data_IF_728275644529
#
_entry.id   IF_728275644529
#
_cell.length_a   1.000
_cell.length_b   1.000
_cell.length_c   1.000
_cell.angle_alpha   90.00
_cell.angle_beta   90.00
_cell.angle_gamma   90.00
#
_symmetry.space_group_name_H-M   'P 1'
#
loop_
_entity.id
_entity.type
_entity.pdbx_description
1 polymer ?
#
# COMPACT_ATOMS: atom_id res chain seq x y z
N UNK A 1 -2.94 -11.67 33.02
CA UNK A 1 -4.30 -11.12 32.37
C UNK A 1 -4.07 -10.41 31.40
N UNK A 2 -4.06 -10.72 29.88
CA UNK A 2 -3.68 -9.84 28.67
C UNK A 2 -5.11 -10.07 28.71
N UNK A 3 -5.71 -8.14 28.32
CA UNK A 3 -7.13 -7.89 27.15
C UNK A 3 -6.15 -8.58 25.97
N UNK A 4 -7.33 -9.10 25.65
CA UNK A 4 -7.16 -9.64 23.76
C UNK A 4 -7.53 -8.04 23.28
N UNK A 5 -6.14 -7.65 22.60
CA UNK A 5 -6.18 -6.86 21.38
C UNK A 5 -5.98 -7.57 20.81
N UNK A 6 -7.29 -7.59 19.18
CA UNK A 6 -7.27 -8.19 18.55
C UNK A 6 -5.98 -8.32 17.38
N UNK A 7 -5.34 -9.53 17.18
CA UNK A 7 -4.26 -9.61 16.61
C UNK A 7 -4.29 -9.42 14.76
N UNK A 8 -5.60 -9.33 14.67
CA UNK A 8 -6.36 -8.60 12.87
C UNK A 8 -5.61 -7.51 13.04
N UNK A 9 -5.74 -6.54 13.55
CA UNK A 9 -4.79 -4.95 13.79
C UNK A 9 -3.10 -5.09 12.84
N UNK A 10 -2.84 -6.17 13.65
CA UNK A 10 -1.01 -6.18 13.48
C UNK A 10 -0.76 -6.81 12.00
N UNK A 11 -1.81 -7.84 11.25
CA UNK A 11 -2.27 -8.11 10.09
C UNK A 11 -1.78 -7.27 9.01
N UNK A 12 -2.45 -5.95 8.99
CA UNK A 12 -2.31 -4.54 8.33
C UNK A 12 -0.74 -4.16 7.65
N UNK A 13 -0.03 -4.56 8.76
CA UNK A 13 1.29 -3.58 9.12
C UNK A 13 2.01 -4.72 8.13
N UNK A 14 1.88 -6.01 8.10
CA UNK A 14 3.13 -6.92 7.71
C UNK A 14 2.40 -7.15 6.35
N UNK A 15 2.52 -6.54 4.84
CA UNK A 15 2.51 -6.59 3.86
C UNK A 15 3.84 -5.90 3.24
N UNK A 16 4.83 -4.69 4.33
CA UNK A 16 6.08 -4.80 3.90
C UNK A 16 7.22 -5.73 3.59
N UNK A 17 6.42 -5.90 2.02
CA UNK A 17 7.65 -6.53 1.17
C UNK A 17 8.82 -5.21 0.87
N UNK A 18 9.76 -6.10 1.30
CA UNK A 18 10.90 -4.98 1.48
C UNK A 18 11.53 -4.16 0.46
N UNK A 19 10.24 -2.72 0.08
CA UNK A 19 10.87 -2.09 -0.89
C UNK A 19 12.16 -1.08 0.26
N UNK A 20 12.98 -1.26 0.15
CA UNK A 20 13.79 0.35 0.55
C UNK A 20 13.86 1.16 -0.38
N UNK A 21 13.13 2.11 -0.09
CA UNK A 21 12.22 3.23 -0.50
C UNK A 21 13.18 4.53 -0.09
N UNK A 22 14.61 4.34 -0.40
CA UNK A 22 15.24 5.45 -0.32
C UNK A 22 14.65 7.03 -1.25
N UNK A 23 14.27 7.54 -0.37
CA UNK A 23 13.63 8.79 -0.97
C UNK A 23 14.53 9.61 -1.52
N UNK A 24 14.16 10.13 -2.25
CA UNK A 24 14.74 11.36 -2.98
C UNK A 24 13.63 12.64 -2.88
N UNK A 25 13.66 13.02 -1.57
CA UNK A 25 13.01 14.67 -1.72
C UNK A 25 13.93 15.79 -1.99
N UNK A 26 13.49 16.06 -2.88
CA UNK A 26 14.06 17.42 -3.98
C UNK A 26 14.08 17.61 -5.08
N UNK A 27 13.68 18.52 -5.44
CA UNK A 27 13.88 19.05 -6.57
C UNK A 27 15.44 19.27 -7.20
N UNK A 28 16.08 17.94 -7.87
CA UNK A 28 17.20 17.84 -8.15
C UNK A 28 16.56 17.17 -9.72
N UNK A 29 17.19 18.45 -10.85
CA UNK A 29 17.33 17.75 -12.14
C UNK A 29 17.88 16.99 -12.15
N UNK A 30 17.58 15.47 -11.80
CA UNK A 30 18.69 14.09 -11.62
C UNK A 30 19.11 13.99 -13.23
N UNK A 31 20.20 14.24 -13.88
CA UNK A 31 20.75 13.96 -14.91
C UNK A 31 21.09 12.26 -14.91
N UNK A 32 20.26 11.38 -14.10
CA UNK A 32 20.41 10.45 -14.20
C UNK A 32 18.91 9.57 -15.19
N UNK A 33 19.85 8.63 -16.20
CA UNK A 33 18.67 8.20 -17.54
C UNK A 33 17.45 7.63 -16.76
N UNK A 34 16.44 7.92 -17.20
CA UNK A 34 15.11 7.20 -16.57
C UNK A 34 14.93 5.70 -17.16
N UNK A 35 14.71 4.94 -16.41
CA UNK A 35 14.03 3.70 -16.78
C UNK A 35 12.35 3.54 -16.77
N UNK A 36 11.74 4.79 -17.08
CA UNK A 36 10.66 4.81 -17.68
C UNK A 36 9.81 6.04 -17.57
N UNK A 37 9.22 6.74 -17.79
CA UNK A 37 8.01 7.84 -18.22
C UNK A 37 6.58 7.29 -17.83
N UNK A 38 5.72 7.49 -17.12
CA UNK A 38 4.50 7.19 -16.31
C UNK A 38 3.58 8.95 -16.31
N UNK A 39 3.10 8.94 -17.89
CA UNK A 39 2.22 10.21 -17.52
C UNK A 39 2.83 11.52 -17.30
N UNK A 40 4.29 11.64 -17.97
CA UNK A 40 5.13 12.18 -18.23
C UNK A 40 5.85 12.78 -16.98
N UNK A 41 6.06 11.46 -15.71
CA UNK A 41 6.24 11.47 -14.35
C UNK A 41 7.53 10.39 -14.56
N UNK A 42 8.51 11.01 -14.35
CA UNK A 42 9.98 10.02 -14.45
C UNK A 42 10.18 8.65 -13.02
N UNK A 43 10.49 7.87 -13.56
CA UNK A 43 11.28 6.67 -12.65
C UNK A 43 12.26 6.44 -12.82
N UNK A 44 13.11 6.58 -11.94
CA UNK A 44 14.57 6.94 -11.86
C UNK A 44 15.25 5.75 -11.71
N UNK A 45 17.18 5.58 -12.51
CA UNK A 45 17.59 4.60 -11.97
C UNK A 45 18.21 4.36 -10.38
N UNK A 46 17.94 5.19 -9.61
CA UNK A 46 18.51 4.89 -8.78
C UNK A 46 17.65 4.25 -7.43
N UNK A 47 15.77 4.33 -7.97
CA UNK A 47 15.11 3.30 -7.71
C UNK A 47 15.60 2.16 -8.29
N UNK A 48 15.88 1.57 -9.40
CA UNK A 48 16.27 0.62 -9.82
C UNK A 48 17.96 0.09 -9.87
N UNK A 49 18.42 -0.27 -8.47
CA UNK A 49 20.07 -0.27 -8.09
C UNK A 49 20.38 -1.12 -8.52
N UNK A 50 21.81 -0.44 -9.02
CA UNK A 50 22.69 -1.97 -9.51
C UNK A 50 23.29 -3.08 -9.12
N UNK A 51 23.29 -3.93 -9.37
CA UNK A 51 23.81 -5.32 -8.86
C UNK A 51 22.70 -6.51 -8.99
N UNK A 52 21.59 -5.83 -9.17
CA UNK A 52 20.36 -6.59 -8.82
C UNK A 52 20.01 -7.42 -10.33
N UNK A 53 19.70 -8.97 -10.06
CA UNK A 53 19.22 -9.30 -11.14
C UNK A 53 18.68 -9.12 -12.33
N UNK A 54 18.29 -9.43 -13.42
CA UNK A 54 16.92 -8.80 -14.63
C UNK A 54 15.96 -8.68 -13.93
N UNK A 55 15.46 -10.34 -13.06
CA UNK A 55 13.76 -10.25 -13.11
C UNK A 55 13.74 -9.28 -11.55
N UNK A 56 14.34 -8.98 -11.15
CA UNK A 56 14.47 -8.41 -9.44
C UNK A 56 14.50 -6.79 -9.86
N UNK A 57 15.12 -6.59 -11.06
CA UNK A 57 15.14 -4.93 -11.40
C UNK A 57 13.62 -4.52 -12.02
N UNK A 58 13.21 -5.87 -12.85
CA UNK A 58 11.62 -5.30 -13.54
C UNK A 58 10.85 -5.64 -12.39
N UNK A 59 10.78 -6.29 -11.39
CA UNK A 59 10.12 -6.60 -9.86
C UNK A 59 9.61 -4.75 -9.52
N UNK A 60 11.13 -4.30 -9.40
CA UNK A 60 11.60 -3.03 -8.83
C UNK A 60 10.75 -1.84 -9.71
N UNK A 61 10.84 -1.78 -11.03
CA UNK A 61 10.17 -0.98 -12.42
C UNK A 61 8.97 -1.26 -12.36
N UNK A 62 8.09 -2.89 -11.64
CA UNK A 62 6.72 -2.86 -11.59
C UNK A 62 5.97 -2.20 -10.88
N UNK A 63 6.91 -2.23 -8.95
CA UNK A 63 6.35 -1.48 -7.96
C UNK A 63 6.34 -0.06 -8.12
N UNK A 64 7.21 0.53 -8.92
CA UNK A 64 7.50 1.86 -8.89
C UNK A 64 6.37 2.70 -9.87
N UNK A 65 6.13 1.80 -11.12
CA UNK A 65 5.29 2.02 -11.69
C UNK A 65 4.14 1.94 -11.25
N UNK A 66 3.24 1.35 -10.40
CA UNK A 66 2.09 1.05 -9.20
C UNK A 66 2.08 1.96 -8.78
N UNK A 67 2.68 2.06 -7.79
CA UNK A 67 2.94 3.28 -6.80
C UNK A 67 2.83 4.85 -7.51
N UNK A 68 3.85 4.80 -8.53
CA UNK A 68 3.24 6.10 -9.35
C UNK A 68 1.86 6.53 -10.24
N UNK A 69 1.21 5.36 -10.94
CA UNK A 69 -0.18 5.60 -11.12
C UNK A 69 -1.31 5.44 -10.11
N UNK A 70 -1.05 5.05 -8.74
CA UNK A 70 -1.90 5.36 -7.50
C UNK A 70 -1.82 6.72 -7.14
N UNK A 71 -0.51 7.46 -6.73
CA UNK A 71 -0.17 8.64 -6.22
C UNK A 71 -0.96 9.86 -7.71
N UNK A 72 -0.87 9.25 -8.83
CA UNK A 72 -1.13 10.25 -10.00
C UNK A 72 -3.19 10.06 -9.43
N UNK A 73 -3.72 8.94 -9.72
CA UNK A 73 -5.62 8.61 -9.43
C UNK A 73 -5.30 9.51 -7.74
N UNK A 74 -5.13 8.97 -6.75
CA UNK A 74 -5.45 9.69 -5.69
C UNK A 74 -5.16 11.71 -5.36
N UNK A 75 -3.91 11.93 -6.68
CA UNK A 75 -4.53 13.35 -6.81
C UNK A 75 -5.52 13.71 -7.57
N UNK A 76 -5.55 13.26 -8.51
CA UNK A 76 -6.92 13.28 -9.52
C UNK A 76 -8.23 12.99 -8.41
N UNK A 77 -8.28 12.28 -7.14
CA UNK A 77 -9.30 12.39 -6.51
C UNK A 77 -9.35 13.09 -5.51
N UNK A 78 -7.86 14.18 -5.37
CA UNK A 78 -7.95 15.31 -4.38
C UNK A 78 -7.77 14.22 -2.78
N UNK A 79 -7.24 12.97 -3.01
CA UNK A 79 -6.89 12.35 -1.71
C UNK A 79 -5.59 12.97 -1.34
N UNK A 80 -5.22 12.70 0.30
CA UNK A 80 -4.28 13.36 0.92
C UNK A 80 -4.14 12.78 2.35
N UNK A 81 -2.69 12.15 2.15
CA UNK A 81 -2.53 11.28 3.86
C UNK A 81 -3.38 12.12 5.10
N UNK A 82 -3.45 11.73 5.85
CA UNK A 82 -3.77 12.52 7.10
C UNK A 82 -2.51 12.19 8.27
N UNK A 83 -1.88 12.87 8.13
CA UNK A 83 -0.94 13.29 8.84
C UNK A 83 -0.67 12.75 10.49
N UNK A 84 -1.57 12.98 10.46
CA UNK A 84 -1.82 12.90 12.23
C UNK A 84 -2.08 10.99 12.37
N UNK A 85 -3.42 10.35 11.51
CA UNK A 85 -3.17 9.52 11.50
C UNK A 85 -1.73 8.72 11.45
N UNK A 86 -0.99 9.26 10.80
CA UNK A 86 0.31 8.45 10.27
C UNK A 86 1.04 8.89 11.90
N UNK A 87 0.84 9.96 12.31
CA UNK A 87 1.50 9.94 13.56
C UNK A 87 1.38 8.86 15.17
N UNK A 88 -0.32 8.98 14.64
CA UNK A 88 -0.99 7.62 15.73
C UNK A 88 -0.10 6.38 15.41
N UNK A 89 -0.23 5.86 14.01
CA UNK A 89 0.21 4.43 14.01
C UNK A 89 1.86 4.65 14.36
N UNK A 90 2.65 5.32 14.15
CA UNK A 90 4.04 5.16 14.27
C UNK A 90 4.55 5.32 15.51
N UNK A 91 3.74 6.01 16.26
CA UNK A 91 3.47 5.65 17.73
C UNK A 91 3.37 4.08 18.31
N UNK A 92 1.65 3.80 17.93
CA UNK A 92 1.53 2.21 17.58
C UNK A 92 2.55 1.51 17.69
N UNK A 93 3.15 1.55 16.84
CA UNK A 93 4.12 0.52 15.94
C UNK A 93 5.43 0.93 17.18
N UNK A 94 5.78 1.97 17.19
CA UNK A 94 6.80 1.90 18.43
C UNK A 94 6.65 1.42 19.85
N UNK A 95 5.25 1.44 19.87
CA UNK A 95 4.64 0.64 21.24
C UNK A 95 4.77 -0.74 21.20
N UNK A 96 4.47 -1.53 20.00
CA UNK A 96 4.66 -2.77 19.75
C UNK A 96 6.15 -3.40 20.19
N UNK A 97 7.16 -2.83 19.46
CA UNK A 97 8.37 -3.39 19.99
C UNK A 97 9.08 -3.57 21.06
N UNK A 98 8.39 -2.92 22.49
CA UNK A 98 8.58 -3.25 24.18
C UNK A 98 9.16 -1.85 24.07
N UNK A 99 10.83 -1.99 23.61
CA UNK A 99 11.51 -1.05 24.11
C UNK A 99 12.02 -0.09 22.43
N UNK A 100 12.71 1.09 23.32
CA UNK A 100 13.51 1.97 21.85
C UNK A 100 14.38 1.23 21.24
N UNK A 101 15.28 0.34 21.93
CA UNK A 101 16.53 -0.11 21.38
C UNK A 101 15.60 -0.87 20.46
N UNK A 102 14.88 -2.23 20.99
CA UNK A 102 14.52 -2.85 19.78
C UNK A 102 13.66 -2.43 18.36
N UNK A 103 12.94 -1.39 18.50
CA UNK A 103 12.55 -0.23 17.77
C UNK A 103 13.70 -0.27 16.47
N UNK A 104 14.91 0.64 17.09
CA UNK A 104 16.14 1.02 16.52
C UNK A 104 16.65 0.03 15.55
N UNK A 105 17.11 -1.42 16.24
CA UNK A 105 17.36 -2.71 15.83
C UNK A 105 16.48 -3.04 14.74
N UNK A 106 15.20 -3.15 14.43
CA UNK A 106 14.68 -3.50 13.57
C UNK A 106 14.70 -3.04 11.93
N UNK A 107 14.31 -1.20 12.35
CA UNK A 107 14.78 -0.11 11.18
C UNK A 107 16.20 -0.51 11.09
N UNK A 108 17.36 -0.62 11.38
CA UNK A 108 19.02 -1.26 10.88
C UNK A 108 18.52 -2.27 10.34
N UNK A 109 18.31 -3.70 11.08
CA UNK A 109 18.31 -4.55 10.08
C UNK A 109 17.71 -4.36 8.84
N UNK A 110 16.63 -3.29 8.70
CA UNK A 110 15.75 -3.34 7.67
C UNK A 110 16.40 -2.18 6.50
N UNK A 111 17.96 -2.00 7.36
CA UNK A 111 18.12 -1.14 6.76
C UNK A 111 16.93 0.63 6.14
N UNK A 112 16.05 0.98 6.87
CA UNK A 112 15.13 2.23 6.52
C UNK A 112 15.39 2.86 7.98
N UNK A 113 15.18 4.39 7.96
CA UNK A 113 15.08 5.58 8.82
C UNK A 113 13.26 5.60 9.14
N UNK A 114 12.79 6.26 10.46
CA UNK A 114 11.65 6.10 10.46
C UNK A 114 11.03 6.87 9.78
N UNK A 115 11.71 7.76 9.29
CA UNK A 115 11.09 8.53 7.60
C UNK A 115 10.79 7.57 6.76
N UNK A 116 11.44 6.47 6.46
CA UNK A 116 10.95 6.08 5.57
C UNK A 116 9.78 5.42 5.99
N UNK A 117 10.12 4.65 7.07
CA UNK A 117 9.02 4.05 7.11
C UNK A 117 7.96 5.33 7.38
N UNK A 118 7.80 6.39 7.74
CA UNK A 118 6.68 7.06 7.78
C UNK A 118 6.30 7.43 6.64
N UNK A 119 7.03 7.51 5.05
CA UNK A 119 6.65 7.21 4.21
C UNK A 119 5.70 6.54 3.03
N UNK A 120 6.34 5.26 3.72
CA UNK A 120 5.41 3.74 3.49
C UNK A 120 4.08 3.71 4.50
N UNK A 121 4.04 4.45 5.30
CA UNK A 121 2.51 4.60 5.57
C UNK A 121 1.51 5.39 4.86
N UNK A 122 2.24 6.57 4.78
CA UNK A 122 1.35 7.73 3.94
C UNK A 122 1.05 7.06 2.56
N UNK A 123 2.04 6.43 2.08
CA UNK A 123 1.48 5.66 0.74
C UNK A 123 0.47 4.52 1.01
N UNK A 124 0.73 3.55 2.21
CA UNK A 124 -0.66 2.73 2.29
C UNK A 124 -1.83 3.64 2.60
N UNK A 125 -1.64 4.80 3.77
CA UNK A 125 -2.93 5.30 3.33
C UNK A 125 -3.45 6.21 2.32
N UNK A 126 -2.47 6.44 1.80
CA UNK A 126 -2.62 7.32 0.20
C UNK A 126 -3.99 6.29 -0.38
N UNK A 127 -2.94 5.03 -0.46
CA UNK A 127 -3.30 3.64 -1.83
C UNK A 127 -5.06 3.54 -1.03
N UNK A 128 -5.30 3.48 0.38
CA UNK A 128 -6.50 3.02 0.76
C UNK A 128 -7.83 3.90 0.59
N UNK A 129 -7.44 5.38 0.68
CA UNK A 129 -7.87 6.00 0.30
C UNK A 129 -8.44 6.42 -0.93
N UNK A 130 -7.46 6.25 -2.07
CA UNK A 130 -7.58 6.66 -3.64
C UNK A 130 -8.24 5.14 -3.64
N UNK A 131 -8.37 3.95 -3.42
CA UNK A 131 -9.08 2.93 -3.56
C UNK A 131 -10.71 3.07 -3.55
N UNK A 132 -10.68 3.10 -1.67
CA UNK A 132 -12.00 3.20 -1.29
C UNK A 132 -12.70 4.42 -1.88
N UNK A 133 -12.41 5.77 -2.45
CA UNK A 133 -13.03 6.59 -3.09
C UNK A 133 -13.07 6.07 -5.32
N UNK A 134 -12.49 5.59 -5.60
CA UNK A 134 -12.31 4.37 -6.69
C UNK A 134 -13.44 3.77 -7.03
N UNK A 135 -13.54 2.86 -5.63
CA UNK A 135 -13.86 1.96 -5.96
C UNK A 135 -15.42 1.35 -4.45
N UNK A 136 -15.93 2.23 -4.37
CA UNK A 136 -16.82 2.26 -2.96
C UNK A 136 -17.58 1.05 -2.35
N UNK A 137 -17.24 0.39 -1.37
CA UNK A 137 -17.96 -0.44 -1.09
C UNK A 137 -19.61 -0.09 -0.18
N UNK A 138 -20.93 -0.63 -1.02
CA UNK A 138 -21.95 -0.13 -0.26
C UNK A 138 -22.28 -0.66 0.61
N UNK A 139 -23.14 0.18 1.48
CA UNK A 139 -24.48 -0.17 2.31
C UNK A 139 -24.69 -1.61 2.69
N UNK A 140 -25.00 -2.05 1.19
CA UNK A 140 -26.10 -3.07 0.49
C UNK A 140 -24.89 -4.51 1.22
N UNK A 141 -23.33 -4.08 0.38
CA UNK A 141 -22.22 -5.25 0.50
C UNK A 141 -22.02 -5.48 1.70
N UNK A 142 -22.11 -4.45 2.69
CA UNK A 142 -21.98 -4.21 4.35
C UNK A 142 -22.47 -5.08 4.82
N UNK A 143 -24.04 -4.93 4.72
CA UNK A 143 -24.78 -5.72 5.33
C UNK A 143 -25.01 -7.32 4.69
N UNK A 144 -24.55 -7.25 3.47
CA UNK A 144 -24.72 -8.77 3.08
C UNK A 144 -23.62 -9.59 3.07
N UNK A 145 -22.27 -8.94 3.72
CA UNK A 145 -21.31 -9.18 4.77
C UNK A 145 -21.34 -9.84 6.15
N UNK A 146 -21.79 -8.97 6.74
CA UNK A 146 -22.70 -9.28 8.37
C UNK A 146 -23.67 -10.13 8.06
N UNK A 147 -24.74 -10.40 7.52
CA UNK A 147 -25.59 -11.66 7.11
C UNK A 147 -24.73 -12.99 6.76
N UNK A 148 -23.99 -13.15 5.71
CA UNK A 148 -22.81 -14.15 5.16
C UNK A 148 -21.91 -14.29 6.42
N UNK A 149 -21.43 -13.76 7.32
CA UNK A 149 -20.62 -13.95 8.43
C UNK A 149 -20.55 -13.59 9.68
N UNK A 150 -22.03 -14.05 10.15
CA UNK A 150 -22.83 -13.26 11.61
C UNK A 150 -21.59 -14.03 12.71
N UNK A 151 -21.01 -15.62 12.20
CA UNK A 151 -20.79 -16.21 12.91
C UNK A 151 -19.20 -15.72 13.73
N UNK A 152 -18.65 -14.67 12.80
CA UNK A 152 -17.43 -13.91 12.85
C UNK A 152 -17.24 -12.98 14.03
N UNK A 153 -19.11 -12.58 14.02
CA UNK A 153 -19.01 -11.21 15.06
C UNK A 153 -20.09 -12.01 16.63
N UNK A 154 -20.10 -13.19 16.59
CA UNK A 154 -20.58 -13.76 17.99
C UNK A 154 -21.95 -13.91 17.94
N UNK A 155 -22.32 -15.46 18.74
CA UNK A 155 -23.46 -15.76 18.37
C UNK A 155 -24.98 -14.64 18.52
N UNK A 156 -25.00 -13.74 19.05
CA UNK A 156 -25.93 -13.12 19.33
C UNK A 156 -25.81 -11.34 19.03
N UNK A 157 -24.85 -11.49 17.79
CA UNK A 157 -24.72 -9.94 17.17
C UNK A 157 -25.70 -9.93 16.43
N UNK A 158 -25.91 -8.14 16.85
CA UNK A 158 -26.76 -7.69 15.88
C UNK A 158 -26.24 -6.23 15.01
N UNK A 159 -26.37 -6.41 13.95
CA UNK A 159 -25.68 -5.68 13.05
C UNK A 159 -25.29 -4.49 12.97
N UNK A 160 -26.34 -3.41 14.09
CA UNK A 160 -26.13 -2.24 14.89
C UNK A 160 -25.00 -1.45 15.49
N UNK A 161 -24.91 -2.86 16.26
CA UNK A 161 -23.92 -3.21 17.69
C UNK A 161 -22.32 -3.27 16.65
N UNK A 162 -22.25 -3.31 15.80
CA UNK A 162 -20.90 -4.40 15.11
C UNK A 162 -20.77 -3.87 14.46
N UNK A 163 -21.67 -2.92 13.56
CA UNK A 163 -21.39 -2.31 12.39
C UNK A 163 -20.20 -1.67 11.83
N UNK A 164 -19.13 -1.45 12.24
CA UNK A 164 -18.10 -1.25 12.37
C UNK A 164 -17.24 -1.89 11.92
N UNK A 165 -17.17 -2.95 12.86
CA UNK A 165 -16.31 -3.93 12.78
C UNK A 165 -16.80 -4.71 11.66
N UNK A 166 -17.85 -4.91 11.08
CA UNK A 166 -18.54 -5.20 9.56
C UNK A 166 -18.15 -4.71 8.66
N UNK A 167 -18.18 -3.14 8.97
CA UNK A 167 -17.68 -2.30 7.66
C UNK A 167 -16.04 -2.33 7.39
N UNK A 168 -15.41 -2.66 8.60
CA UNK A 168 -13.87 -3.06 8.56
C UNK A 168 -13.76 -4.39 7.99
N UNK A 169 -13.94 -5.23 8.04
CA UNK A 169 -13.77 -6.71 7.91
C UNK A 169 -14.31 -7.18 6.31
N UNK A 170 -15.48 -6.40 5.66
CA UNK A 170 -16.60 -5.82 4.76
C UNK A 170 -15.20 -5.20 3.86
N UNK A 171 -14.61 -4.61 4.13
CA UNK A 171 -14.21 -3.67 3.14
C UNK A 171 -12.47 -4.43 2.99
N UNK A 172 -11.63 -5.02 3.91
CA UNK A 172 -10.82 -6.05 3.94
C UNK A 172 -11.09 -7.21 2.63
N UNK A 173 -12.45 -7.64 2.58
CA UNK A 173 -12.48 -8.62 1.48
C UNK A 173 -12.64 -8.11 0.17
N UNK A 174 -13.46 -6.60 0.33
CA UNK A 174 -13.59 -6.07 -1.09
C UNK A 174 -12.14 -5.74 -1.58
N UNK A 175 -11.30 -4.79 -0.91
CA UNK A 175 -9.90 -5.01 -1.30
C UNK A 175 -9.28 -5.97 -1.51
N UNK A 176 -9.40 -7.02 -1.15
CA UNK A 176 -8.52 -9.05 -1.46
C UNK A 176 -9.38 -8.53 -3.23
N UNK A 177 -10.93 -8.97 -3.22
CA UNK A 177 -11.48 -8.83 -4.54
C UNK A 177 -11.17 -7.85 -5.73
N UNK A 178 -11.28 -6.49 -5.55
CA UNK A 178 -11.04 -5.72 -6.45
C UNK A 178 -9.55 -4.70 -6.31
N UNK A 179 -8.95 -4.82 -5.77
CA UNK A 179 -7.69 -3.89 -5.92
C UNK A 179 -6.70 -3.99 -6.70
N UNK A 180 -6.53 -5.69 -6.80
CA UNK A 180 -5.44 -5.76 -8.14
C UNK A 180 -6.02 -5.65 -9.57
N UNK A 181 -7.08 -5.30 -9.31
CA UNK A 181 -7.77 -5.18 -10.76
C UNK A 181 -7.75 -4.02 -10.74
N UNK A 182 -8.34 -3.15 -9.92
CA UNK A 182 -7.87 -1.45 -9.75
C UNK A 182 -6.77 -1.32 -10.45
N UNK A 183 -5.39 -1.21 -9.59
CA UNK A 183 -4.39 -1.45 -9.86
C UNK A 183 -4.10 -1.38 -11.58
N UNK A 184 -4.40 -2.69 -12.31
CA UNK A 184 -4.26 -2.99 -13.61
C UNK A 184 -5.18 -2.15 -14.24
N UNK A 185 -5.98 -1.90 -14.19
CA UNK A 185 -6.89 -0.63 -14.29
C UNK A 185 -6.16 0.72 -14.60
N UNK A 186 -5.33 0.76 -13.62
CA UNK A 186 -4.94 2.51 -13.42
C UNK A 186 -3.25 2.47 -14.43
N UNK A 187 -2.51 0.84 -14.15
CA UNK A 187 -1.35 1.09 -15.11
C UNK A 187 -1.42 0.72 -16.87
N UNK A 188 -2.90 0.48 -16.85
CA UNK A 188 -3.13 -0.29 -18.65
C UNK A 188 -3.71 1.21 -19.30
N UNK A 189 -4.62 2.12 -18.14
CA UNK A 189 -4.45 3.57 -18.63
C UNK A 189 -3.54 4.48 -18.76
N UNK A 190 -2.68 4.12 -17.91
CA UNK A 190 -1.66 4.81 -17.82
C UNK A 190 -0.27 4.84 -19.41
N UNK A 191 0.00 6.40 -19.87
CA UNK A 191 0.64 6.40 -20.90
C UNK A 191 2.44 6.04 -20.50
N UNK A 192 2.64 4.52 -20.32
CA UNK A 192 3.75 4.29 -19.97
C UNK A 192 5.32 4.43 -21.50
N UNK A 193 6.24 5.07 -21.41
CA UNK A 193 6.82 5.06 -22.42
C UNK A 193 8.84 4.49 -21.72
N UNK A 194 9.01 2.99 -21.82
CA UNK A 194 10.61 2.50 -21.09
C UNK A 194 11.51 3.04 -22.07
N UNK A 195 12.84 3.70 -20.99
CA UNK A 195 13.68 4.27 -21.80
C UNK A 195 14.91 3.98 -21.58
N UNK A 196 15.23 2.45 -21.00
CA UNK A 196 15.62 1.71 -20.27
C UNK A 196 16.15 0.06 -21.26
N UNK A 197 17.00 -0.62 -21.29
CA UNK A 197 17.35 -1.87 -21.99
C UNK A 197 16.88 -2.78 -20.96
N UNK A 198 16.39 -2.54 -19.54
CA UNK A 198 15.68 -3.41 -18.50
C UNK A 198 14.11 -3.82 -19.00
N UNK A 199 14.55 -5.61 -19.16
CA UNK A 199 13.13 -5.87 -19.51
C UNK A 199 12.28 -5.36 -18.80
N UNK A 200 10.90 -5.20 -19.43
CA UNK A 200 9.82 -4.44 -19.42
C UNK A 200 8.91 -5.71 -17.92
N UNK A 201 8.02 -4.75 -17.13
CA UNK A 201 7.35 -5.36 -16.33
C UNK A 201 6.42 -5.92 -17.27
N UNK A 202 5.86 -7.31 -17.39
CA UNK A 202 4.56 -7.91 -17.36
C UNK A 202 4.05 -7.95 -15.87
N UNK A 203 2.54 -7.12 -16.29
CA UNK A 203 1.12 -6.87 -15.69
C UNK A 203 0.36 -7.99 -16.17
N UNK A 204 0.74 -9.34 -15.39
CA UNK A 204 -0.04 -10.36 -15.50
C UNK A 204 -1.51 -10.16 -15.64
N UNK A 205 -2.78 -10.22 -16.52
CA UNK A 205 -3.83 -9.95 -15.95
C UNK A 205 -4.19 -11.91 -15.25
N UNK A 206 -4.38 -11.39 -14.14
CA UNK A 206 -5.10 -12.99 -13.23
C UNK A 206 -6.30 -13.02 -14.08
N UNK A 207 -6.88 -14.17 -14.55
CA UNK A 207 -7.26 -14.46 -15.15
C UNK A 207 -8.40 -15.07 -13.73
N UNK A 208 -9.54 -14.38 -13.22
CA UNK A 208 -10.14 -14.53 -12.01
C UNK A 208 -10.89 -16.13 -12.07
N UNK A 209 -10.18 -17.13 -11.68
CA UNK A 209 -10.64 -18.36 -11.10
C UNK A 209 -11.97 -18.98 -10.68
#
# INVERSE_FOLDING_TARGET
MMKKFDATMLTIAILVVGLVILGATGKQETKEPAVAIVNGEAVTKDRVINGITPKAQQKVMENAIKELVIRQEAKKLGVQADLKTIDAEVEQIKKSWGTKEEFEDFLKRKKITEEDMRRDLEMSELSEQAFAKSIPLKDEEIKKYFDQHKTEFGTNAVYENVKDKVKEKAMLQHKKEYFDQWIHTLVKNADIKYISKIEQPTFEEQEAE
#
